data_IF_705060181340
#
_entry.id   IF_705060181340
#
_cell.length_a   1.000
_cell.length_b   1.000
_cell.length_c   1.000
_cell.angle_alpha   90.00
_cell.angle_beta   90.00
_cell.angle_gamma   90.00
#
_symmetry.space_group_name_H-M   'P 1'
#
loop_
_entity.id
_entity.type
_entity.pdbx_description
1 polymer ?
#
# COMPACT_ATOMS: atom_id res chain seq x y z
N UNK A 1 -2.10 23.05 -19.82
CA UNK A 1 -1.35 21.22 -18.43
C UNK A 1 -2.42 20.65 -18.05
N UNK A 2 -2.34 19.14 -18.67
CA UNK A 2 -3.46 18.41 -18.03
C UNK A 2 -2.80 18.26 -16.49
N UNK A 3 -3.66 18.62 -15.77
CA UNK A 3 -3.12 18.36 -14.27
C UNK A 3 -3.99 16.92 -13.93
N UNK A 4 -3.24 15.88 -14.21
CA UNK A 4 -3.64 14.61 -13.74
C UNK A 4 -4.86 14.82 -12.22
N UNK A 5 -5.95 14.33 -12.34
CA UNK A 5 -6.91 14.39 -11.31
C UNK A 5 -6.29 13.16 -10.39
N UNK A 6 -5.36 12.57 -10.25
CA UNK A 6 -4.96 11.64 -9.32
C UNK A 6 -5.81 11.37 -8.01
N UNK A 7 -6.76 10.24 -7.91
CA UNK A 7 -6.97 9.79 -6.54
C UNK A 7 -6.21 9.39 -5.93
N UNK A 8 -6.59 10.04 -4.23
CA UNK A 8 -5.56 8.79 -3.12
C UNK A 8 -6.75 8.34 -2.59
N UNK A 9 -7.03 7.06 -1.89
CA UNK A 9 -7.64 6.72 -1.28
C UNK A 9 -6.94 6.36 0.00
N UNK A 10 -7.11 5.90 1.08
CA UNK A 10 -6.42 5.16 2.61
C UNK A 10 -6.76 4.36 3.21
N UNK A 11 -6.80 3.04 3.32
CA UNK A 11 -6.85 1.87 4.00
C UNK A 11 -6.03 1.84 5.51
N UNK A 12 -6.66 1.84 6.18
CA UNK A 12 -6.00 1.51 7.63
C UNK A 12 -6.50 0.25 8.20
N UNK A 13 -5.79 -0.25 8.80
CA UNK A 13 -5.40 -1.69 9.40
C UNK A 13 -4.75 -1.93 10.75
N UNK A 14 -5.76 -2.05 11.51
CA UNK A 14 -5.32 -2.47 13.14
C UNK A 14 -6.81 -2.87 13.63
N UNK A 15 -6.34 -3.30 15.21
CA UNK A 15 -6.90 -3.96 15.58
C UNK A 15 -7.29 -5.26 15.10
N UNK A 16 -9.06 -5.34 14.97
CA UNK A 16 -9.31 -6.89 14.73
C UNK A 16 -9.44 -6.63 12.95
N UNK A 17 -9.23 -5.74 12.41
CA UNK A 17 -9.81 -5.66 10.56
C UNK A 17 -9.39 -4.35 10.29
N UNK A 18 -10.24 -4.23 9.00
CA UNK A 18 -9.43 -2.59 8.01
C UNK A 18 -10.74 -2.24 7.63
N UNK A 19 -10.33 -0.54 7.53
CA UNK A 19 -11.15 0.51 7.38
C UNK A 19 -10.95 1.24 6.10
N UNK A 20 -11.64 1.75 5.60
CA UNK A 20 -11.55 2.80 4.19
C UNK A 20 -11.37 4.00 5.10
N UNK A 21 -10.60 4.25 5.15
CA UNK A 21 -10.62 6.03 6.51
C UNK A 21 -10.38 6.79 5.74
N UNK A 22 -10.48 7.18 4.29
CA UNK A 22 -10.82 7.94 2.80
C UNK A 22 -11.37 7.45 1.91
N UNK A 23 -12.45 7.55 1.57
CA UNK A 23 -12.67 6.73 0.19
C UNK A 23 -11.60 7.79 -1.10
N UNK A 24 -11.37 6.90 -2.02
CA UNK A 24 -10.36 7.60 -3.34
C UNK A 24 -11.05 9.03 -3.57
N UNK A 25 -10.24 10.27 -3.27
CA UNK A 25 -10.77 11.29 -3.70
C UNK A 25 -9.64 12.30 -4.43
N UNK A 26 -9.63 13.22 -5.23
CA UNK A 26 -8.89 14.05 -5.83
C UNK A 26 -8.53 15.28 -4.91
N UNK A 27 -9.47 15.50 -3.65
CA UNK A 27 -9.00 16.27 -2.47
C UNK A 27 -7.14 16.02 -2.28
N UNK A 28 -6.58 16.47 -2.04
CA UNK A 28 -4.87 16.91 -1.49
C UNK A 28 -5.25 16.83 0.15
N UNK A 29 -5.81 18.20 0.36
CA UNK A 29 -6.39 18.52 1.60
C UNK A 29 -7.14 17.44 2.52
N UNK A 30 -7.75 17.08 1.94
CA UNK A 30 -8.82 15.88 2.48
C UNK A 30 -8.08 14.67 3.25
N UNK A 31 -7.01 14.36 1.92
CA UNK A 31 -6.12 13.19 2.30
C UNK A 31 -4.72 13.80 3.16
N UNK A 32 -4.49 14.93 3.30
CA UNK A 32 -3.72 15.03 4.45
C UNK A 32 -4.46 15.53 5.51
N UNK A 33 -5.46 16.19 5.74
CA UNK A 33 -6.55 16.27 6.86
C UNK A 33 -6.54 14.66 7.44
N UNK A 34 -6.82 13.54 6.63
CA UNK A 34 -7.38 12.39 7.23
C UNK A 34 -6.36 11.76 7.87
N UNK A 35 -4.70 12.03 7.05
CA UNK A 35 -3.67 11.35 7.57
C UNK A 35 -3.53 11.99 9.27
N UNK A 36 -3.62 13.11 9.34
CA UNK A 36 -3.21 13.68 10.50
C UNK A 36 -4.15 13.23 11.89
N UNK A 37 -5.07 12.66 11.59
CA UNK A 37 -6.13 12.31 12.22
C UNK A 37 -6.20 10.83 12.65
N UNK A 38 -5.38 9.99 11.79
CA UNK A 38 -5.02 8.66 11.92
C UNK A 38 -4.79 7.99 13.43
N UNK A 39 -5.46 7.24 13.92
CA UNK A 39 -5.26 6.68 15.48
C UNK A 39 -4.23 5.49 14.97
N UNK A 40 -3.23 5.64 16.22
CA UNK A 40 -2.11 4.58 16.35
C UNK A 40 -2.16 3.34 17.41
N UNK A 41 -1.24 2.72 16.78
CA UNK A 41 -1.16 1.23 17.88
C UNK A 41 -2.17 0.05 17.40
N UNK A 42 -2.01 -1.26 18.30
CA UNK A 42 -2.66 -2.14 18.18
C UNK A 42 -2.21 -3.42 17.30
N UNK A 43 -2.86 -3.97 16.84
CA UNK A 43 -3.05 -5.43 16.65
C UNK A 43 -2.40 -4.43 14.77
N UNK A 44 -2.10 -5.33 14.06
CA UNK A 44 -1.55 -5.36 12.81
C UNK A 44 -2.21 -6.05 11.97
N UNK A 45 -4.18 -6.47 11.34
CA UNK A 45 -4.33 -7.18 10.93
C UNK A 45 -3.90 -6.64 9.18
N UNK A 46 -2.54 -7.07 8.92
CA UNK A 46 -2.24 -6.79 7.11
C UNK A 46 -3.05 -7.48 6.13
N UNK A 47 -2.91 -8.71 6.11
CA UNK A 47 -4.48 -9.24 4.98
C UNK A 47 -5.63 -8.39 4.68
N UNK A 48 -6.32 -7.84 6.41
CA UNK A 48 -7.50 -7.79 6.33
C UNK A 48 -7.17 -6.32 5.50
N UNK A 49 -6.28 -5.57 5.72
CA UNK A 49 -6.06 -4.10 5.25
C UNK A 49 -5.73 -4.37 3.64
N UNK A 50 -4.73 -5.46 3.69
CA UNK A 50 -4.69 -5.49 1.89
C UNK A 50 -6.07 -6.12 1.40
N UNK A 51 -6.53 -6.59 1.37
CA UNK A 51 -8.02 -7.38 0.90
C UNK A 51 -8.96 -6.01 1.18
N UNK A 52 -9.08 -5.56 1.75
CA UNK A 52 -9.79 -3.98 1.64
C UNK A 52 -9.31 -2.78 0.33
N UNK A 53 -8.16 -2.77 0.65
CA UNK A 53 -7.46 -1.89 -0.08
C UNK A 53 -7.81 -2.71 -1.86
N UNK A 54 -7.56 -3.99 -1.98
CA UNK A 54 -8.21 -4.46 -3.13
C UNK A 54 -9.28 -4.54 -3.77
N UNK A 55 -10.49 -4.41 -2.91
CA UNK A 55 -11.62 -4.19 -3.56
C UNK A 55 -11.80 -2.72 -3.56
N UNK A 56 -11.40 -1.91 -2.93
CA UNK A 56 -11.85 -0.53 -3.30
C UNK A 56 -10.85 -0.34 -4.68
N UNK A 57 -9.73 -0.38 -4.69
CA UNK A 57 -9.16 -0.68 -6.29
C UNK A 57 -9.84 -1.58 -7.43
N UNK A 58 -10.55 -2.67 -6.97
CA UNK A 58 -11.44 -3.41 -7.93
C UNK A 58 -12.62 -2.59 -8.53
N UNK A 59 -13.46 -1.11 -7.55
CA UNK A 59 -14.92 -0.74 -7.92
C UNK A 59 -14.08 0.67 -8.58
N UNK A 60 -12.86 1.09 -8.35
CA UNK A 60 -12.43 2.38 -8.90
C UNK A 60 -11.96 1.58 -10.72
N UNK A 61 -11.43 0.70 -10.78
CA UNK A 61 -11.11 -0.17 -12.20
C UNK A 61 -12.72 -0.41 -12.92
N UNK A 62 -13.84 -0.17 -11.83
CA UNK A 62 -14.65 -0.84 -12.59
C UNK A 62 -15.34 0.99 -13.10
N UNK A 63 -14.63 1.60 -12.39
CA UNK A 63 -15.36 3.18 -12.90
C UNK A 63 -14.84 3.80 -14.22
N UNK A 64 -13.36 3.36 -14.11
CA UNK A 64 -12.69 3.73 -14.67
C UNK A 64 -11.24 3.26 -15.11
N UNK A 65 -11.32 2.39 -16.75
CA UNK A 65 -10.51 1.17 -16.83
C UNK A 65 -9.63 1.68 -17.61
N UNK A 66 -9.30 2.46 -17.55
CA UNK A 66 -7.95 3.45 -18.12
C UNK A 66 -6.94 3.96 -17.06
N UNK A 67 -7.64 4.17 -15.66
CA UNK A 67 -6.83 4.59 -14.52
C UNK A 67 -5.99 3.71 -14.41
N UNK A 68 -4.65 4.03 -13.82
CA UNK A 68 -4.19 2.94 -13.70
C UNK A 68 -3.45 3.57 -12.13
N UNK A 69 -3.58 2.43 -11.22
CA UNK A 69 -3.15 2.42 -9.60
C UNK A 69 -2.16 1.58 -9.28
N UNK A 70 -1.24 2.66 -8.28
CA UNK A 70 -0.55 2.02 -7.53
C UNK A 70 -0.70 1.98 -6.39
N UNK A 71 -0.73 0.85 -5.30
CA UNK A 71 -0.49 0.45 -4.14
C UNK A 71 1.10 0.82 -3.35
N UNK A 72 0.56 1.61 -2.40
CA UNK A 72 1.49 1.94 -1.19
C UNK A 72 1.68 1.41 0.30
N UNK A 73 2.27 0.47 0.39
CA UNK A 73 1.71 -0.16 1.91
C UNK A 73 3.22 0.64 2.72
N UNK A 74 2.24 0.76 4.07
CA UNK A 74 3.51 1.69 4.68
C UNK A 74 3.42 0.41 5.89
N UNK A 75 4.21 -0.46 6.28
CA UNK A 75 4.24 -1.52 7.25
C UNK A 75 5.44 -1.42 8.26
N UNK A 76 5.95 -2.05 9.28
CA UNK A 76 7.30 -2.82 9.79
C UNK A 76 7.11 -4.00 9.51
N UNK A 77 6.39 -4.73 8.52
CA UNK A 77 6.66 -6.35 8.26
C UNK A 77 5.67 -6.71 8.71
N UNK A 78 5.34 -6.34 10.15
CA UNK A 78 4.46 -7.39 11.46
C UNK A 78 2.97 -7.97 10.41
N UNK A 79 2.64 -9.08 11.29
CA UNK A 79 1.31 -9.40 10.73
C UNK A 79 0.40 -10.20 11.80
N UNK A 80 -0.55 -9.88 12.41
CA UNK A 80 -0.94 -10.41 13.54
C UNK A 80 -2.87 -10.52 13.25
N UNK A 81 -3.44 -11.25 13.83
CA UNK A 81 -4.69 -12.05 14.02
C UNK A 81 -4.67 -13.24 13.05
N UNK A 82 -5.57 -14.61 13.73
CA UNK A 82 -5.70 -15.44 12.95
C UNK A 82 -4.35 -16.57 12.83
N UNK A 83 -4.86 -17.54 12.43
CA UNK A 83 -3.43 -18.51 11.72
C UNK A 83 -2.70 -18.38 10.89
N UNK A 84 -1.18 -17.84 11.08
CA UNK A 84 -0.52 -17.61 9.94
C UNK A 84 -1.19 -16.50 9.53
N UNK A 85 -0.57 -15.34 9.54
CA UNK A 85 -0.87 -13.85 9.33
C UNK A 85 -0.06 -13.72 8.80
N UNK A 86 1.25 -13.87 8.30
CA UNK A 86 2.30 -13.62 7.44
C UNK A 86 1.72 -14.73 5.89
N UNK A 87 1.12 -15.24 6.21
CA UNK A 87 1.09 -15.86 5.20
C UNK A 87 -0.33 -15.60 4.43
N UNK A 88 -1.52 -15.70 5.31
CA UNK A 88 -2.62 -14.68 4.88
C UNK A 88 -2.31 -13.32 3.90
N UNK A 89 -1.28 -13.00 4.58
CA UNK A 89 -0.88 -11.61 3.80
C UNK A 89 -0.52 -11.44 2.71
N UNK A 90 0.33 -12.69 2.15
CA UNK A 90 0.97 -12.84 1.24
C UNK A 90 0.08 -13.30 -0.18
N UNK A 91 -1.08 -14.28 0.71
CA UNK A 91 -1.84 -14.48 -0.27
C UNK A 91 -2.98 -13.50 -0.70
N UNK A 92 -3.39 -12.12 0.36
CA UNK A 92 -3.89 -11.11 -0.41
C UNK A 92 -2.68 -10.61 -1.12
N UNK A 93 -1.73 -10.35 -0.91
CA UNK A 93 -0.82 -9.72 -1.76
C UNK A 93 -0.77 -10.17 -3.41
N UNK A 94 -0.72 -11.32 -3.22
CA UNK A 94 -0.51 -11.90 -4.58
C UNK A 94 -1.84 -11.46 -5.59
N UNK A 95 -3.27 -10.94 -5.07
CA UNK A 95 -3.77 -10.82 -5.84
C UNK A 95 -3.63 -9.36 -6.39
N UNK A 96 -2.77 -9.08 -5.96
CA UNK A 96 -2.65 -7.62 -6.91
C UNK A 96 -1.59 -7.53 -7.46
N UNK A 97 -0.66 -8.41 -7.47
CA UNK A 97 0.37 -9.21 -8.66
C UNK A 97 0.00 -9.63 -9.62
N UNK A 98 -1.33 -10.27 -9.41
CA UNK A 98 -2.33 -10.84 -10.21
C UNK A 98 -3.15 -10.58 -11.32
N UNK A 99 -3.48 -9.26 -10.42
CA UNK A 99 -3.44 -7.67 -11.44
C UNK A 99 -3.27 -7.30 -12.16
N UNK A 100 -1.91 -7.37 -12.14
CA UNK A 100 -0.75 -6.19 -12.70
C UNK A 100 -0.81 -4.62 -11.42
N UNK A 101 -1.35 -4.77 -10.19
CA UNK A 101 -1.36 -3.65 -9.97
C UNK A 101 0.74 -3.21 -9.52
N UNK A 102 0.76 -1.92 -9.62
CA UNK A 102 1.94 -1.33 -9.66
C UNK A 102 2.26 -1.51 -7.70
N UNK A 103 3.46 -1.58 -7.43
CA UNK A 103 3.10 -1.67 -5.95
C UNK A 103 4.66 -1.26 -5.04
N UNK A 104 4.73 -0.31 -3.94
CA UNK A 104 5.70 -0.23 -3.15
C UNK A 104 5.64 -0.51 -2.31
N UNK A 105 6.42 -1.21 -1.25
CA UNK A 105 6.08 -0.95 0.15
C UNK A 105 7.19 -0.88 0.97
N UNK A 106 6.83 0.36 1.91
CA UNK A 106 7.54 0.90 2.80
C UNK A 106 7.68 0.38 4.21
N UNK A 107 8.97 0.16 4.15
CA UNK A 107 9.40 -1.07 5.08
C UNK A 107 9.60 0.11 6.55
N UNK A 108 9.55 0.11 7.71
CA UNK A 108 9.70 0.91 8.94
C UNK A 108 9.76 0.22 9.69
N UNK A 109 10.53 -0.47 9.40
CA UNK A 109 11.03 -1.81 10.59
C UNK A 109 12.23 -0.98 11.53
N UNK A 110 12.38 -0.93 12.67
CA UNK A 110 13.42 -0.34 13.46
C UNK A 110 13.87 -1.48 14.33
N UNK A 111 14.98 -1.63 14.90
CA UNK A 111 15.64 -2.17 15.85
C UNK A 111 16.96 -2.46 15.24
N UNK A 112 17.81 -3.57 16.09
CA UNK A 112 18.71 -4.34 15.63
C UNK A 112 18.81 -5.50 14.64
N UNK A 113 17.23 -5.55 14.90
CA UNK A 113 16.78 -7.50 14.74
C UNK A 113 16.18 -7.55 13.32
N UNK A 114 16.09 -7.40 11.67
CA UNK A 114 15.37 -7.09 11.04
C UNK A 114 15.06 -8.66 10.69
N UNK A 115 13.50 -8.80 10.60
CA UNK A 115 13.29 -10.59 10.31
C UNK A 115 12.69 -9.88 8.49
N UNK A 116 13.01 -8.41 7.95
CA UNK A 116 12.61 -8.74 6.38
C UNK A 116 11.35 -9.45 5.99
N UNK A 117 10.82 -9.30 6.59
CA UNK A 117 9.16 -9.64 6.00
C UNK A 117 8.51 -8.36 5.58
N UNK A 118 9.23 -7.16 5.19
CA UNK A 118 8.70 -5.74 4.33
C UNK A 118 9.59 -6.14 3.13
N UNK A 119 10.41 -7.01 2.73
CA UNK A 119 11.02 -7.31 1.43
C UNK A 119 10.02 -8.28 0.96
N UNK A 120 9.69 -9.48 2.11
CA UNK A 120 9.02 -10.44 2.00
C UNK A 120 7.42 -10.44 0.70
N UNK A 121 7.10 -9.29 1.36
CA UNK A 121 5.77 -8.92 1.02
C UNK A 121 5.97 -8.47 -0.35
N UNK A 122 6.72 -7.46 -0.07
CA UNK A 122 7.20 -7.22 -1.55
C UNK A 122 7.74 -7.42 -3.16
N UNK A 123 7.54 -9.17 -2.30
CA UNK A 123 8.28 -9.97 -3.58
C UNK A 123 6.55 -10.59 -3.46
N UNK A 124 5.68 -10.81 -2.90
CA UNK A 124 4.18 -11.47 -3.31
C UNK A 124 3.65 -10.73 -3.89
N UNK A 125 3.91 -9.21 -3.72
CA UNK A 125 3.16 -7.78 -4.54
C UNK A 125 3.71 -7.65 -5.82
N UNK A 126 4.84 -8.67 -6.38
CA UNK A 126 5.70 -7.79 -7.82
C UNK A 126 6.02 -6.49 -7.62
N UNK A 127 5.99 -5.92 -6.28
CA UNK A 127 6.55 -4.71 -5.83
C UNK A 127 8.12 -4.44 -5.42
N UNK A 128 8.18 -3.11 -4.93
CA UNK A 128 9.58 -2.65 -4.52
C UNK A 128 9.40 -2.25 -3.01
N UNK A 129 10.24 -2.98 -1.70
CA UNK A 129 10.57 -2.30 -0.89
C UNK A 129 11.72 -1.23 -0.77
N UNK A 130 11.21 -0.09 -0.28
CA UNK A 130 12.10 0.65 0.03
C UNK A 130 12.18 1.40 1.65
N UNK A 131 13.32 2.00 2.17
CA UNK A 131 12.90 2.34 3.47
C UNK A 131 12.72 3.78 3.95
N UNK A 132 12.87 3.91 5.20
CA UNK A 132 11.66 5.33 5.63
C UNK A 132 13.15 6.51 5.02
N UNK A 133 14.38 5.84 5.29
CA UNK A 133 15.79 6.61 5.02
C UNK A 133 15.90 6.72 3.40
N UNK A 134 15.67 5.90 2.25
CA UNK A 134 15.36 6.22 0.80
C UNK A 134 14.50 6.90 0.85
N UNK A 135 13.66 7.03 1.19
CA UNK A 135 12.18 7.85 1.03
C UNK A 135 12.31 9.20 1.52
N UNK A 136 13.88 9.49 2.30
CA UNK A 136 14.12 11.20 2.65
C UNK A 136 14.80 11.50 1.36
N UNK A 137 14.98 10.80 1.30
CA UNK A 137 16.76 10.67 0.00
C UNK A 137 15.98 11.51 -1.37
N UNK A 138 14.76 10.32 -1.19
CA UNK A 138 14.00 10.74 -3.37
C UNK A 138 12.77 11.02 -2.43
N UNK A 139 12.14 11.71 -3.88
CA UNK A 139 10.96 12.36 -3.65
C UNK A 139 9.90 10.55 -3.95
N UNK A 140 9.28 10.87 -3.10
CA UNK A 140 7.64 9.59 -3.26
C UNK A 140 7.35 9.77 -5.16
N UNK A 141 7.23 11.25 -5.17
CA UNK A 141 7.23 11.35 -6.92
C UNK A 141 8.14 10.44 -7.73
N UNK A 142 9.21 10.58 -7.72
CA UNK A 142 9.91 10.04 -8.19
C UNK A 142 10.00 8.34 -8.17
N UNK A 143 9.98 7.78 -6.76
CA UNK A 143 9.90 6.53 -6.67
C UNK A 143 8.22 6.01 -7.83
N UNK A 144 7.60 6.97 -7.47
CA UNK A 144 6.18 6.14 -8.14
C UNK A 144 6.52 5.96 -9.51
N UNK A 145 7.19 7.50 -10.45
CA UNK A 145 7.66 7.61 -11.44
C UNK A 145 8.39 6.10 -12.32
N UNK A 146 9.42 5.71 -11.25
CA UNK A 146 10.21 4.87 -11.42
C UNK A 146 9.53 3.51 -11.96
N UNK A 147 8.75 3.10 -10.66
CA UNK A 147 8.06 2.23 -10.15
C UNK A 147 6.72 1.93 -11.55
N UNK A 148 6.35 3.09 -12.38
CA UNK A 148 5.57 3.01 -13.21
C UNK A 148 5.97 2.64 -14.23
N UNK A 149 7.29 3.38 -14.53
CA UNK A 149 8.07 3.43 -15.56
C UNK A 149 9.07 2.09 -16.14
N UNK A 150 8.86 1.58 -14.88
CA UNK A 150 9.69 -0.15 -15.53
C UNK A 150 8.45 -1.40 -15.45
N UNK A 151 6.95 -0.75 -15.14
CA UNK A 151 5.83 -1.85 -15.90
C UNK A 151 5.75 -1.80 -17.41
N UNK A 152 5.82 -0.26 -17.68
CA UNK A 152 5.17 -0.36 -19.24
C UNK A 152 6.48 -0.90 -19.93
N UNK A 153 8.12 -1.35 -19.50
CA UNK A 153 8.73 -1.75 -20.53
C UNK A 153 8.35 -3.23 -20.50
N UNK A 154 7.67 -3.81 -19.94
CA UNK A 154 7.27 -5.41 -19.44
C UNK A 154 6.40 -6.11 -20.03
#
# INVERSE_FOLDING_TARGET
AYQRRDKVGLVTFRGSGAEVALPPTSSVDAAAARLESLPTGGRTPLAAGLLRAHDVLRVERLRDPARRALVVVVTDGRATGGPEPVALAGRAARLFAADGVASVVVDCESGPVRLGLAGQLAGELDGTAVTLDELRADSIAGLVRDVQGSRRIA
#
